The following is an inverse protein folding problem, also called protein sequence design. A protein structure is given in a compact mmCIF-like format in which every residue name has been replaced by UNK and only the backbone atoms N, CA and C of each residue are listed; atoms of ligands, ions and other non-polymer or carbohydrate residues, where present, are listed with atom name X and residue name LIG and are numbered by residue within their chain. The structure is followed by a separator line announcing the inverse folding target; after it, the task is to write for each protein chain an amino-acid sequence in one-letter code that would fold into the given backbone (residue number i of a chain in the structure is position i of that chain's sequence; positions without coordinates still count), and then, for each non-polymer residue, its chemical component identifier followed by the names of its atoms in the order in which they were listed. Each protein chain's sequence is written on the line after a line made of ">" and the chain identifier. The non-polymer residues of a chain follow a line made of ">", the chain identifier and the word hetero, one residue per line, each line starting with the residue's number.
data_IF_754170500278
#
_entry.id   IF_754170500278
#
_cell.length_a   1.000
_cell.length_b   1.000
_cell.length_c   1.000
_cell.angle_alpha   90.00
_cell.angle_beta   90.00
_cell.angle_gamma   90.00
#
_symmetry.space_group_name_H-M   'P 1'
#
loop_
_entity.id
_entity.type
_entity.pdbx_description
1 polymer ?
#
# COMPACT_ATOMS: atom_id res chain seq x y z
N UNK A 1 -11.22 5.87 -8.04
CA UNK A 1 -10.36 5.20 -7.49
C UNK A 1 -10.48 5.77 -5.77
N UNK A 2 -10.16 4.48 -5.34
CA UNK A 2 -10.18 4.11 -4.11
C UNK A 2 -8.68 3.75 -3.51
N UNK A 3 -8.51 3.84 -2.14
CA UNK A 3 -7.16 4.14 -1.51
C UNK A 3 -7.41 2.85 -0.09
N UNK A 4 -6.59 2.00 0.02
CA UNK A 4 -6.39 1.18 0.71
C UNK A 4 -5.06 1.82 1.79
N UNK A 5 -5.88 1.69 2.86
CA UNK A 5 -4.74 2.61 4.42
C UNK A 5 -5.07 1.59 5.41
N UNK A 6 -3.59 1.11 5.46
CA UNK A 6 -3.37 0.27 6.46
C UNK A 6 -2.79 0.85 7.60
N UNK A 7 -2.19 0.74 8.96
CA UNK A 7 -1.46 1.46 9.55
C UNK A 7 -0.90 0.43 10.44
N UNK A 8 0.34 0.24 10.47
CA UNK A 8 0.92 -0.52 11.67
C UNK A 8 1.58 0.17 12.47
N UNK A 9 2.16 -0.26 13.72
CA UNK A 9 3.09 0.11 15.15
C UNK A 9 4.19 -0.14 14.59
N UNK A 10 5.49 0.52 14.80
CA UNK A 10 6.58 0.65 14.79
C UNK A 10 7.59 0.19 16.11
N UNK A 11 8.52 -0.74 16.00
CA UNK A 11 8.84 -1.07 17.52
C UNK A 11 10.38 -0.99 16.94
N UNK A 12 11.00 -0.01 17.80
CA UNK A 12 11.75 0.72 17.74
C UNK A 12 13.16 0.24 17.30
N UNK A 13 13.80 0.70 16.04
CA UNK A 13 15.52 0.30 15.11
C UNK A 13 14.94 0.11 13.63
N UNK A 14 16.41 0.74 13.20
CA UNK A 14 16.36 1.18 11.99
C UNK A 14 15.89 0.14 10.67
N UNK A 15 16.82 -0.88 11.18
CA UNK A 15 16.24 -2.42 10.35
C UNK A 15 15.15 -2.90 10.53
N UNK A 16 14.40 -2.99 11.59
CA UNK A 16 13.27 -3.17 11.93
C UNK A 16 12.14 -2.63 11.29
N UNK A 17 12.45 -0.82 11.13
CA UNK A 17 11.73 -0.62 10.15
C UNK A 17 11.68 -0.46 8.55
N UNK A 18 12.75 -1.29 7.90
CA UNK A 18 12.79 -1.38 6.61
C UNK A 18 11.79 -2.85 6.83
N UNK A 19 11.90 -4.32 7.63
CA UNK A 19 11.64 -5.62 7.56
C UNK A 19 9.60 -5.11 7.45
N UNK A 20 9.56 -3.82 8.59
CA UNK A 20 7.82 -3.38 8.88
C UNK A 20 7.43 -3.06 7.55
N UNK A 21 8.25 -2.14 6.97
CA UNK A 21 7.76 -1.64 5.45
C UNK A 21 7.69 -2.85 4.60
N UNK A 22 8.37 -3.83 4.49
CA UNK A 22 7.86 -5.13 3.38
C UNK A 22 6.83 -5.83 3.58
N UNK A 23 6.41 -5.61 5.35
CA UNK A 23 5.41 -6.48 5.41
C UNK A 23 4.44 -6.03 5.99
N UNK A 24 4.11 -4.91 5.90
CA UNK A 24 2.72 -3.42 5.90
C UNK A 24 2.34 -3.98 4.20
N UNK A 25 3.84 -3.43 3.16
CA UNK A 25 3.46 -3.86 1.98
C UNK A 25 2.50 -5.17 1.51
N UNK A 26 3.24 -5.93 1.67
CA UNK A 26 2.61 -7.53 1.50
C UNK A 26 1.44 -7.67 2.58
N UNK A 27 0.97 -6.90 3.51
CA UNK A 27 -0.13 -7.38 4.29
C UNK A 27 -1.00 -6.39 3.27
N UNK A 28 -1.03 -5.43 2.99
CA UNK A 28 -2.11 -4.87 2.26
C UNK A 28 -2.24 -5.33 0.66
N UNK A 29 -1.49 -5.14 -0.02
CA UNK A 29 -1.54 -6.49 -1.41
C UNK A 29 -2.42 -7.29 -0.35
N UNK A 30 -1.96 -8.43 0.07
CA UNK A 30 -3.04 -9.56 0.51
C UNK A 30 -4.78 -9.09 0.90
N UNK A 31 -4.55 -8.32 1.61
CA UNK A 31 -6.16 -7.38 2.00
C UNK A 31 -6.70 -7.01 0.49
N UNK A 32 -6.38 -6.57 -0.32
CA UNK A 32 -6.65 -6.18 -1.27
C UNK A 32 -7.31 -6.91 -2.29
N UNK A 33 -5.76 -8.09 -2.13
CA UNK A 33 -6.51 -9.48 -2.94
C UNK A 33 -8.16 -9.94 -2.19
N UNK A 34 -7.95 -10.12 -0.94
CA UNK A 34 -9.07 -10.55 -0.28
C UNK A 34 -10.58 -10.04 -0.64
N UNK A 35 -10.55 -8.53 -0.79
CA UNK A 35 -11.67 -7.81 -1.27
C UNK A 35 -12.16 -7.85 -2.88
N UNK A 36 -11.04 -8.73 -3.58
CA UNK A 36 -11.23 -8.56 -5.17
C UNK A 36 -10.99 -7.02 -5.61
N UNK A 37 -10.42 -6.44 -5.06
CA UNK A 37 -9.20 -5.30 -5.31
C UNK A 37 -8.12 -5.47 -6.34
N UNK A 38 -8.16 -4.63 -7.51
CA UNK A 38 -6.94 -4.28 -8.13
C UNK A 38 -5.83 -3.55 -7.62
N UNK A 39 -4.78 -3.75 -7.34
CA UNK A 39 -3.75 -2.54 -7.13
C UNK A 39 -3.43 -2.14 -8.58
N UNK A 40 -3.33 -0.78 -9.07
CA UNK A 40 -2.99 -0.16 -10.22
C UNK A 40 -1.35 0.91 -10.16
N UNK A 41 -0.81 0.70 -8.67
CA UNK A 41 0.09 1.48 -8.89
C UNK A 41 1.72 0.82 -7.73
N UNK A 42 2.52 1.37 -7.66
CA UNK A 42 3.88 1.40 -6.70
C UNK A 42 2.59 1.35 -5.34
N UNK A 43 2.51 0.66 -4.32
CA UNK A 43 2.75 0.81 -2.77
C UNK A 43 3.49 1.81 -2.58
N UNK A 44 2.84 2.73 -1.54
CA UNK A 44 3.64 3.62 -0.88
C UNK A 44 4.26 3.47 0.64
N UNK A 45 5.04 3.40 1.23
CA UNK A 45 4.94 3.59 2.85
C UNK A 45 5.43 4.64 3.48
N UNK A 46 4.88 5.23 4.53
CA UNK A 46 4.97 6.43 5.21
C UNK A 46 5.50 6.11 6.29
N UNK A 47 6.19 6.65 6.99
CA UNK A 47 6.75 6.34 8.54
C UNK A 47 5.50 8.12 9.09
N UNK A 48 5.44 8.06 10.10
CA UNK A 48 5.09 9.14 10.84
C UNK A 48 5.40 9.07 12.72
N UNK A 49 6.31 10.32 13.00
CA UNK A 49 7.60 9.81 13.96
C UNK A 49 6.71 10.11 15.25
N UNK A 50 5.59 11.50 14.98
CA UNK A 50 4.93 11.69 16.11
C UNK A 50 4.12 10.61 16.77
N UNK A 51 3.43 9.60 16.03
CA UNK A 51 2.86 8.73 16.58
C UNK A 51 3.68 7.18 16.52
N UNK A 52 5.00 7.09 16.10
CA UNK A 52 5.49 5.92 16.03
C UNK A 52 4.54 4.80 15.15
N UNK A 53 4.22 5.06 14.40
CA UNK A 53 3.00 4.09 13.12
C UNK A 53 3.97 4.48 11.53
N UNK A 54 3.71 3.26 11.24
CA UNK A 54 4.12 3.64 9.70
C UNK A 54 2.49 2.77 8.71
N UNK A 55 2.24 3.70 8.00
CA UNK A 55 0.90 3.61 6.65
C UNK A 55 1.42 2.92 5.60
N UNK A 56 0.95 2.15 5.22
CA UNK A 56 0.78 1.45 3.91
C UNK A 56 -0.43 2.15 3.42
N UNK A 57 -0.04 2.61 1.97
CA UNK A 57 -1.17 3.37 0.93
C UNK A 57 -1.09 2.32 -0.41
N UNK A 58 -1.97 1.56 -1.21
CA UNK A 58 -2.76 1.26 -1.67
C UNK A 58 -3.82 2.07 -2.66
N UNK A 59 -3.13 2.14 -4.34
CA UNK A 59 -3.80 2.78 -4.97
C UNK A 59 -4.51 1.38 -5.72
N UNK A 60 -6.06 1.41 -4.85
CA UNK A 60 -6.74 0.20 -5.81
C UNK A 60 -8.22 0.53 -6.55
N UNK A 61 -8.63 -0.38 -7.09
CA UNK A 61 -10.04 -0.13 -7.79
C UNK A 61 -10.91 -1.43 -7.58
N UNK A 62 -12.42 -0.99 -7.05
CA UNK A 62 -13.08 -2.10 -6.79
C UNK A 62 -13.51 -2.85 -8.27
N UNK A 63 -14.49 -3.96 -7.81
CA UNK A 63 -14.78 -4.85 -9.07
C UNK A 63 -16.11 -3.70 -9.58
N UNK A 64 -16.38 -2.84 -9.51
CA UNK A 64 -17.73 -1.80 -9.52
C UNK A 64 -17.21 -0.52 -10.37
N UNK A 65 -15.85 -0.42 -10.07
CA UNK A 65 -14.81 0.33 -10.87
C UNK A 65 -14.95 -0.03 -12.03
N UNK A 66 -14.71 0.28 -13.49
CA UNK A 66 -14.33 0.09 -14.67
C UNK A 66 -13.22 0.37 -14.64
N UNK A 67 -12.55 -0.93 -15.11
CA UNK A 67 -10.49 -0.75 -15.15
C UNK A 67 -10.08 0.57 -15.37
N UNK A 68 -10.08 1.35 -14.86
CA UNK A 68 -9.31 2.97 -15.73
C UNK A 68 -8.12 2.54 -16.13
N UNK A 69 -7.84 2.48 -17.33
CA UNK A 69 -6.99 1.63 -18.49
C UNK A 69 -5.44 1.82 -17.54
N UNK A 70 -4.60 0.46 -17.19
CA UNK A 70 -3.46 1.01 -16.78
C UNK A 70 -2.66 1.30 -18.07
N UNK A 71 -2.57 2.65 -17.92
CA UNK A 71 -1.73 3.58 -19.32
C UNK A 71 -0.43 2.45 -18.52
N UNK A 72 0.32 1.68 -19.10
CA UNK A 72 1.77 1.32 -19.30
C UNK A 72 2.01 2.90 -20.25
N UNK A 73 2.07 3.83 -19.90
CA UNK A 73 2.92 5.52 -20.42
C UNK A 73 4.46 4.61 -20.44
N UNK A 74 4.65 3.95 -21.41
CA UNK A 74 6.11 4.09 -22.14
C UNK A 74 6.27 5.44 -22.37
N UNK A 75 7.88 5.69 -22.05
CA UNK A 75 8.66 6.70 -22.33
C UNK A 75 8.39 8.14 -22.73
N UNK A 76 8.09 9.14 -21.42
CA UNK A 76 8.68 9.95 -21.36
C UNK A 76 10.09 10.32 -20.08
#
# INVERSE_FOLDING_TARGET
>A
MSRLVMVFPVIDGARALVDLRAEALARAMAEARRHGWRVTGAGATRYEPDTRRLRAILPVHTPQDPPAGAFLEGAA
#
